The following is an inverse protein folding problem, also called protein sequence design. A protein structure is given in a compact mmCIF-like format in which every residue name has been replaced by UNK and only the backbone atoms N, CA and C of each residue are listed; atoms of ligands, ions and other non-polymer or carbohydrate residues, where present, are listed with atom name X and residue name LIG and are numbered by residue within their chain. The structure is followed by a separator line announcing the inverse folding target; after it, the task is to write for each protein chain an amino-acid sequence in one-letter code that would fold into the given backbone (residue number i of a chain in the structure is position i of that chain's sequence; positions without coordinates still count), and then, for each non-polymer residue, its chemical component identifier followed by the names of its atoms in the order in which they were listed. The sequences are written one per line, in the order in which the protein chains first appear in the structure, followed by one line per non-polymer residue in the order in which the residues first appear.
data_IF_573242504636
#
_entry.id   IF_573242504636
#
_cell.length_a   1.000
_cell.length_b   1.000
_cell.length_c   1.000
_cell.angle_alpha   90.00
_cell.angle_beta   90.00
_cell.angle_gamma   90.00
#
_symmetry.space_group_name_H-M   'P 1'
#
loop_
_entity.id
_entity.type
_entity.pdbx_description
1 polymer ?
#
# COMPACT_ATOMS: atom_id res chain seq x y z
N UNK A 1 -72.53 -16.99 -58.28
CA UNK A 1 -71.17 -17.09 -56.96
C UNK A 1 -71.61 -16.77 -55.97
N UNK A 2 -72.39 -17.94 -55.02
CA UNK A 2 -73.33 -17.61 -54.03
C UNK A 2 -72.51 -17.67 -52.71
N UNK A 3 -73.09 -17.01 -51.33
CA UNK A 3 -73.21 -18.23 -49.89
C UNK A 3 -71.79 -18.09 -49.07
N UNK A 4 -72.00 -16.58 -47.99
CA UNK A 4 -73.11 -16.45 -46.94
C UNK A 4 -73.03 -17.79 -46.15
N UNK A 5 -73.06 -17.39 -44.69
CA UNK A 5 -73.82 -17.67 -43.42
C UNK A 5 -72.36 -19.30 -42.88
N UNK A 6 -72.15 -19.62 -41.59
CA UNK A 6 -72.42 -19.06 -40.50
C UNK A 6 -72.77 -19.35 -39.42
N UNK A 7 -72.88 -19.24 -38.10
CA UNK A 7 -72.38 -19.51 -36.94
C UNK A 7 -72.93 -20.90 -36.70
N UNK A 8 -71.72 -21.34 -36.01
CA UNK A 8 -72.88 -22.81 -35.33
C UNK A 8 -71.98 -22.58 -33.90
N UNK A 9 -72.64 -22.73 -33.00
CA UNK A 9 -72.28 -22.90 -31.50
C UNK A 9 -72.46 -24.59 -31.43
N UNK A 10 -71.47 -25.56 -30.87
CA UNK A 10 -71.71 -26.70 -30.42
C UNK A 10 -70.82 -27.16 -29.18
N UNK A 11 -71.64 -27.89 -28.47
CA UNK A 11 -71.97 -28.16 -27.34
C UNK A 11 -71.02 -28.91 -26.88
N UNK A 12 -70.38 -28.59 -25.37
CA UNK A 12 -69.89 -29.49 -24.60
C UNK A 12 -70.22 -31.18 -24.43
N UNK A 13 -69.00 -31.62 -24.69
CA UNK A 13 -69.13 -33.22 -23.95
C UNK A 13 -67.99 -33.37 -23.27
N UNK A 14 -67.73 -33.18 -21.96
CA UNK A 14 -66.24 -33.15 -20.89
C UNK A 14 -66.37 -34.72 -20.87
N UNK A 15 -65.49 -36.07 -21.34
CA UNK A 15 -65.22 -36.80 -20.73
C UNK A 15 -63.87 -36.61 -20.56
N UNK A 16 -64.02 -36.43 -18.81
CA UNK A 16 -62.49 -36.78 -18.20
C UNK A 16 -62.20 -38.54 -17.90
N UNK A 17 -60.93 -38.38 -19.04
CA UNK A 17 -60.24 -39.87 -18.63
C UNK A 17 -59.48 -39.16 -17.54
N UNK A 18 -59.68 -39.97 -16.20
CA UNK A 18 -58.40 -40.02 -15.32
C UNK A 18 -57.73 -41.27 -15.29
N UNK A 19 -56.36 -40.74 -16.08
CA UNK A 19 -54.95 -41.39 -15.93
C UNK A 19 -54.77 -41.24 -14.77
N UNK A 20 -54.06 -42.70 -13.90
CA UNK A 20 -53.39 -42.51 -13.20
C UNK A 20 -52.46 -42.17 -12.93
N UNK A 21 -52.01 -40.65 -12.15
CA UNK A 21 -50.91 -40.41 -11.67
C UNK A 21 -50.37 -41.43 -10.21
N UNK A 22 -49.94 -41.88 -10.24
CA UNK A 22 -49.21 -43.18 -8.94
C UNK A 22 -48.64 -41.74 -8.24
N UNK A 23 -49.64 -41.27 -7.34
CA UNK A 23 -49.50 -40.52 -5.83
C UNK A 23 -49.10 -41.68 -5.17
N UNK A 24 -47.80 -41.88 -4.83
CA UNK A 24 -47.34 -42.79 -3.32
C UNK A 24 -47.22 -41.74 -2.28
N UNK A 25 -48.37 -42.34 -1.68
CA UNK A 25 -48.85 -41.73 -0.60
C UNK A 25 -47.76 -42.11 0.44
N UNK A 26 -47.31 -42.24 1.83
CA UNK A 26 -46.25 -43.03 2.53
C UNK A 26 -47.21 -43.51 3.47
N UNK A 27 -46.65 -45.10 3.10
CA UNK A 27 -47.10 -45.93 4.15
C UNK A 27 -46.37 -45.50 5.52
N UNK A 28 -47.26 -45.07 6.23
CA UNK A 28 -47.03 -45.10 7.75
C UNK A 28 -46.48 -46.63 8.25
N UNK A 29 -45.62 -46.97 7.91
CA UNK A 29 -45.11 -48.32 9.30
C UNK A 29 -44.30 -47.94 10.57
N UNK A 30 -44.84 -48.95 11.41
CA UNK A 30 -44.35 -48.99 12.55
C UNK A 30 -42.62 -49.15 12.92
N UNK A 31 -41.64 -48.81 11.88
CA UNK A 31 -41.06 -48.89 11.44
C UNK A 31 -39.80 -48.17 10.50
N UNK A 32 -38.31 -47.36 10.76
CA UNK A 32 -38.28 -47.09 9.47
C UNK A 32 -37.76 -47.98 8.19
N UNK A 33 -37.63 -47.82 7.06
CA UNK A 33 -36.73 -48.66 6.21
C UNK A 33 -35.61 -48.75 6.99
N UNK A 34 -34.70 -50.34 6.21
CA UNK A 34 -33.66 -50.84 6.19
C UNK A 34 -32.54 -49.75 5.97
N UNK A 35 -32.99 -48.75 5.07
CA UNK A 35 -31.76 -47.92 4.60
C UNK A 35 -31.36 -46.48 5.52
N UNK A 36 -32.86 -46.56 5.87
CA UNK A 36 -32.71 -45.32 7.44
C UNK A 36 -31.97 -45.86 8.22
N UNK A 37 -31.65 -46.63 8.66
CA UNK A 37 -31.55 -47.20 9.68
C UNK A 37 -29.40 -47.80 9.26
N UNK A 38 -29.11 -48.24 7.92
CA UNK A 38 -27.65 -48.52 7.61
C UNK A 38 -27.70 -47.83 5.82
N UNK A 39 -27.02 -46.96 5.53
CA UNK A 39 -26.75 -46.34 4.29
C UNK A 39 -26.28 -47.24 3.90
N UNK A 40 -27.09 -47.42 2.20
CA UNK A 40 -26.63 -48.57 0.82
C UNK A 40 -24.88 -47.87 0.76
N UNK A 41 -24.71 -49.41 0.52
CA UNK A 41 -23.13 -48.75 0.11
C UNK A 41 -23.12 -48.23 -1.17
N UNK A 42 -21.82 -47.59 -1.94
CA UNK A 42 -21.61 -46.85 -3.05
C UNK A 42 -21.75 -47.74 -4.14
N UNK A 43 -22.52 -47.66 -5.60
CA UNK A 43 -22.90 -48.49 -6.85
C UNK A 43 -21.52 -48.10 -7.44
N UNK A 44 -21.64 -48.37 -8.40
CA UNK A 44 -21.14 -47.95 -9.59
C UNK A 44 -21.41 -46.93 -10.40
N UNK A 45 -22.35 -46.01 -9.93
CA UNK A 45 -22.91 -45.34 -10.66
C UNK A 45 -23.19 -43.88 -9.31
N UNK A 46 -23.35 -44.74 -8.37
CA UNK A 46 -23.97 -43.41 -7.05
C UNK A 46 -23.67 -43.67 -5.71
N UNK A 47 -23.22 -42.26 -5.21
CA UNK A 47 -22.82 -43.05 -3.78
C UNK A 47 -23.93 -42.49 -3.13
N UNK A 48 -24.47 -42.62 -2.20
CA UNK A 48 -25.40 -43.00 -0.92
C UNK A 48 -25.68 -41.95 -0.05
N UNK A 49 -26.41 -40.89 0.79
CA UNK A 49 -25.98 -40.62 1.77
C UNK A 49 -27.82 -40.40 2.53
N UNK A 50 -27.39 -40.73 3.86
CA UNK A 50 -29.30 -40.42 4.78
C UNK A 50 -28.74 -38.91 5.51
N UNK A 51 -29.79 -38.39 4.97
CA UNK A 51 -30.03 -37.35 6.42
C UNK A 51 -31.21 -37.55 7.03
N UNK A 52 -31.41 -37.38 8.89
CA UNK A 52 -31.86 -37.55 9.86
C UNK A 52 -32.30 -37.04 10.79
N UNK A 53 -33.68 -36.75 11.06
CA UNK A 53 -33.43 -35.83 12.21
C UNK A 53 -34.94 -35.82 12.94
N UNK A 54 -34.98 -35.67 14.54
CA UNK A 54 -36.57 -36.01 15.25
C UNK A 54 -36.43 -34.80 15.87
N UNK A 55 -37.83 -34.31 16.23
CA UNK A 55 -38.26 -33.79 16.22
C UNK A 55 -39.97 -33.54 17.31
N UNK A 56 -39.82 -33.39 18.54
CA UNK A 56 -40.82 -33.21 19.64
C UNK A 56 -41.62 -32.40 19.27
N UNK A 57 -42.72 -32.82 19.33
CA UNK A 57 -44.33 -31.90 19.33
C UNK A 57 -44.95 -31.71 17.82
N UNK A 58 -44.65 -32.84 17.10
CA UNK A 58 -44.63 -33.25 15.68
C UNK A 58 -44.51 -32.07 14.60
N UNK A 59 -43.70 -31.37 14.69
CA UNK A 59 -43.68 -30.57 13.86
C UNK A 59 -42.58 -31.03 12.94
N UNK A 60 -43.39 -31.54 11.55
CA UNK A 60 -42.51 -31.53 10.45
C UNK A 60 -42.12 -30.67 9.79
N UNK A 61 -42.35 -29.68 9.10
CA UNK A 61 -41.15 -28.67 8.47
C UNK A 61 -39.81 -28.79 9.06
N UNK A 62 -39.68 -28.63 10.36
CA UNK A 62 -38.38 -28.24 11.19
C UNK A 62 -37.86 -29.26 11.45
N UNK A 63 -38.43 -30.95 11.53
CA UNK A 63 -37.65 -31.85 11.82
C UNK A 63 -37.07 -32.27 10.14
N UNK A 64 -37.47 -32.04 9.26
CA UNK A 64 -37.33 -31.79 7.42
C UNK A 64 -36.28 -30.73 7.47
N UNK A 65 -36.31 -29.55 7.90
CA UNK A 65 -35.12 -28.97 8.04
C UNK A 65 -33.67 -29.52 8.73
N UNK A 66 -34.01 -30.15 9.73
CA UNK A 66 -32.63 -30.68 10.49
C UNK A 66 -32.32 -31.69 9.52
N UNK A 67 -33.12 -32.50 8.88
CA UNK A 67 -32.82 -33.89 8.51
C UNK A 67 -32.37 -33.30 7.25
N UNK A 68 -32.41 -32.09 6.54
CA UNK A 68 -31.73 -31.69 5.33
C UNK A 68 -30.19 -31.12 6.10
N UNK A 69 -30.59 -30.30 6.56
CA UNK A 69 -29.04 -30.30 7.32
C UNK A 69 -27.95 -31.44 7.95
N UNK A 70 -28.58 -31.97 8.55
CA UNK A 70 -27.67 -33.45 8.49
C UNK A 70 -27.31 -34.66 7.28
N UNK A 71 -28.26 -34.34 6.11
CA UNK A 71 -27.94 -35.16 5.16
C UNK A 71 -26.65 -33.87 4.21
N UNK A 72 -26.79 -32.58 4.08
CA UNK A 72 -25.62 -31.62 3.83
C UNK A 72 -24.15 -32.10 5.09
N UNK A 73 -24.51 -32.31 6.07
CA UNK A 73 -23.05 -32.56 6.62
C UNK A 73 -22.84 -33.92 6.49
N UNK A 74 -23.25 -34.96 6.30
CA UNK A 74 -22.58 -35.96 5.83
C UNK A 74 -21.98 -35.78 4.11
N UNK A 75 -22.77 -35.30 3.16
CA UNK A 75 -21.89 -35.11 2.10
C UNK A 75 -20.91 -33.98 2.44
N UNK A 76 -20.93 -33.21 2.86
CA UNK A 76 -19.98 -32.09 3.46
C UNK A 76 -18.67 -33.04 3.08
N UNK A 77 -18.91 -34.47 4.89
CA UNK A 77 -18.09 -34.87 5.40
C UNK A 77 -16.99 -35.50 4.48
N UNK A 78 -17.53 -36.51 3.30
CA UNK A 78 -17.32 -37.29 2.37
C UNK A 78 -16.55 -36.55 1.34
N UNK A 79 -16.80 -35.36 1.11
CA UNK A 79 -16.07 -34.06 0.70
C UNK A 79 -14.66 -33.91 1.33
N UNK A 80 -14.32 -34.71 2.59
CA UNK A 80 -13.15 -34.32 3.22
C UNK A 80 -12.86 -32.95 3.70
N UNK A 81 -14.31 -31.76 3.26
CA UNK A 81 -14.17 -30.88 3.95
C UNK A 81 -14.80 -30.85 5.08
N UNK A 82 -13.77 -30.99 6.38
CA UNK A 82 -14.36 -30.41 7.52
C UNK A 82 -14.49 -29.33 7.11
N UNK A 83 -16.21 -29.26 7.86
CA UNK A 83 -16.31 -27.63 8.30
C UNK A 83 -15.72 -27.24 9.43
N UNK A 84 -14.21 -27.37 9.17
CA UNK A 84 -13.19 -26.97 10.22
C UNK A 84 -13.68 -25.19 10.31
N UNK A 85 -13.47 -24.68 11.21
CA UNK A 85 -13.62 -22.96 11.25
C UNK A 85 -13.11 -21.64 10.10
N UNK A 86 -12.12 -22.55 9.31
CA UNK A 86 -11.16 -21.79 8.62
C UNK A 86 -11.60 -22.01 6.52
N UNK A 87 -12.70 -21.63 6.25
CA UNK A 87 -12.67 -21.69 5.19
C UNK A 87 -12.94 -20.50 5.16
N UNK A 88 -12.49 -20.08 3.53
CA UNK A 88 -12.17 -18.79 2.45
C UNK A 88 -13.15 -18.50 2.33
N UNK A 89 -13.36 -16.67 2.30
CA UNK A 89 -14.52 -16.25 2.18
C UNK A 89 -14.90 -16.89 0.87
N UNK A 90 -14.64 -17.05 -0.35
CA UNK A 90 -14.42 -17.50 -1.46
C UNK A 90 -14.85 -19.08 -1.87
N UNK A 91 -14.07 -20.01 -0.86
CA UNK A 91 -14.18 -21.11 -1.38
C UNK A 91 -15.72 -21.32 -0.09
N UNK A 92 -15.49 -20.59 0.99
CA UNK A 92 -17.10 -20.45 1.99
C UNK A 92 -18.64 -20.23 1.07
N UNK A 93 -18.28 -18.86 0.38
CA UNK A 93 -19.58 -18.40 -0.62
C UNK A 93 -20.38 -19.96 -1.60
N UNK A 94 -18.74 -20.27 -2.16
CA UNK A 94 -19.39 -21.43 -2.83
C UNK A 94 -19.44 -22.35 -2.19
N UNK A 95 -19.17 -23.26 -0.89
CA UNK A 95 -19.53 -24.16 -0.57
C UNK A 95 -21.17 -23.53 0.07
N UNK A 96 -21.34 -22.44 0.86
CA UNK A 96 -22.80 -21.97 1.01
C UNK A 96 -23.44 -21.78 0.06
N UNK A 97 -23.63 -21.69 -1.33
CA UNK A 97 -24.37 -21.81 -2.54
C UNK A 97 -24.39 -23.47 -2.81
N UNK A 98 -23.64 -24.20 -2.48
CA UNK A 98 -23.88 -25.72 -3.12
C UNK A 98 -24.66 -26.07 -1.71
N UNK A 99 -24.61 -25.96 -0.69
CA UNK A 99 -25.73 -26.32 0.53
C UNK A 99 -26.68 -26.19 0.25
N UNK A 100 -26.78 -24.64 -0.25
CA UNK A 100 -28.22 -23.91 -0.38
C UNK A 100 -28.93 -24.68 -1.46
N UNK A 101 -28.00 -24.88 -2.91
CA UNK A 101 -28.52 -26.41 -3.85
C UNK A 101 -28.90 -27.21 -3.48
N UNK A 102 -28.34 -28.22 -2.47
CA UNK A 102 -28.44 -29.08 -1.82
C UNK A 102 -29.87 -29.36 -0.95
N UNK A 103 -30.01 -28.21 -0.17
CA UNK A 103 -31.35 -27.97 0.54
C UNK A 103 -32.45 -27.82 -0.20
N UNK A 104 -32.26 -26.56 -1.70
CA UNK A 104 -33.46 -26.57 -2.22
C UNK A 104 -34.06 -27.75 -2.72
N UNK A 105 -33.36 -28.98 -2.88
CA UNK A 105 -33.24 -29.61 -4.19
C UNK A 105 -34.02 -30.54 -3.13
N UNK A 106 -33.71 -30.90 -1.82
CA UNK A 106 -34.40 -31.73 -1.24
C UNK A 106 -35.61 -31.14 -0.69
N UNK A 107 -36.03 -29.89 -0.33
CA UNK A 107 -37.37 -29.68 -0.19
C UNK A 107 -37.97 -29.29 -1.03
N UNK A 108 -37.65 -29.14 -2.50
CA UNK A 108 -38.72 -28.80 -3.75
C UNK A 108 -38.55 -30.24 -4.41
N UNK A 109 -37.90 -31.57 -3.95
CA UNK A 109 -37.35 -32.61 -4.85
C UNK A 109 -37.71 -32.45 -6.21
N UNK A 110 -36.54 -31.74 -6.50
CA UNK A 110 -36.50 -31.10 -7.64
C UNK A 110 -34.63 -31.71 -8.80
N UNK A 111 -35.24 -32.63 -9.34
CA UNK A 111 -33.65 -33.24 -9.99
C UNK A 111 -32.72 -32.30 -10.84
N UNK A 112 -33.13 -31.01 -11.01
CA UNK A 112 -32.79 -30.28 -12.01
C UNK A 112 -31.68 -29.21 -11.55
N UNK A 113 -31.58 -28.83 -10.49
CA UNK A 113 -30.47 -27.88 -9.64
C UNK A 113 -29.29 -28.06 -9.35
N UNK A 114 -29.10 -29.43 -9.50
CA UNK A 114 -27.97 -29.60 -8.48
C UNK A 114 -27.56 -31.07 -9.57
N UNK A 115 -26.31 -31.06 -10.23
CA UNK A 115 -26.37 -32.10 -11.07
C UNK A 115 -25.76 -33.25 -10.38
N UNK A 116 -26.43 -34.55 -11.00
CA UNK A 116 -25.72 -35.94 -10.22
C UNK A 116 -26.58 -36.08 -8.82
N UNK A 117 -26.58 -34.95 -8.11
CA UNK A 117 -27.64 -35.14 -7.00
C UNK A 117 -29.69 -35.23 -7.22
N UNK A 118 -29.97 -36.31 -6.19
CA UNK A 118 -31.33 -36.81 -6.42
C UNK A 118 -31.74 -36.90 -4.89
N UNK A 119 -32.75 -36.63 -4.61
CA UNK A 119 -33.27 -37.40 -3.42
C UNK A 119 -33.98 -38.98 -4.06
N UNK A 120 -34.05 -39.92 -3.46
CA UNK A 120 -34.43 -41.30 -3.74
C UNK A 120 -35.65 -41.58 -2.95
N UNK A 121 -35.64 -41.25 -1.60
CA UNK A 121 -36.44 -41.16 -0.45
C UNK A 121 -36.51 -40.43 0.16
N UNK A 122 -37.90 -40.36 0.48
CA UNK A 122 -37.98 -40.06 1.84
C UNK A 122 -39.29 -40.60 3.07
N UNK A 123 -39.16 -40.94 4.15
CA UNK A 123 -39.42 -41.39 5.27
C UNK A 123 -40.17 -40.83 5.86
N UNK A 124 -41.47 -40.50 6.82
CA UNK A 124 -41.44 -40.09 7.98
C UNK A 124 -42.40 -40.93 8.60
N UNK A 125 -41.77 -40.77 9.91
CA UNK A 125 -42.40 -41.64 11.07
C UNK A 125 -42.87 -40.86 12.55
N UNK A 126 -43.81 -41.12 12.84
CA UNK A 126 -44.82 -40.68 13.94
C UNK A 126 -44.76 -41.09 15.19
N UNK A 127 -43.95 -40.93 16.14
CA UNK A 127 -43.67 -41.69 17.04
C UNK A 127 -44.86 -41.82 18.12
N UNK A 128 -44.69 -42.68 18.81
CA UNK A 128 -46.13 -42.94 19.82
C UNK A 128 -45.88 -41.59 21.09
N UNK A 129 -44.45 -41.06 21.17
CA UNK A 129 -44.29 -40.08 21.63
C UNK A 129 -44.71 -38.76 21.65
N UNK A 130 -44.97 -38.81 20.30
CA UNK A 130 -45.73 -36.99 19.40
C UNK A 130 -44.52 -36.72 18.81
N UNK A 131 -43.28 -37.19 18.57
CA UNK A 131 -42.24 -36.48 18.06
C UNK A 131 -42.37 -36.80 16.72
N UNK A 132 -41.78 -36.42 15.86
CA UNK A 132 -41.61 -36.89 14.07
C UNK A 132 -40.52 -36.85 13.91
N UNK A 133 -39.91 -38.10 13.13
CA UNK A 133 -38.93 -38.01 12.89
C UNK A 133 -39.15 -38.19 11.42
N UNK A 134 -38.10 -38.06 10.57
CA UNK A 134 -37.77 -37.53 8.86
C UNK A 134 -36.27 -38.05 8.61
N UNK A 135 -36.23 -39.07 7.66
CA UNK A 135 -35.15 -39.51 6.76
C UNK A 135 -35.30 -39.48 5.49
N UNK A 136 -34.33 -38.95 5.07
CA UNK A 136 -33.77 -38.54 3.62
C UNK A 136 -33.06 -39.31 2.83
N UNK A 137 -33.06 -40.05 1.59
CA UNK A 137 -32.00 -41.00 1.17
C UNK A 137 -31.85 -40.52 0.19
N UNK A 138 -30.63 -39.75 0.08
CA UNK A 138 -30.25 -39.25 -1.32
C UNK A 138 -28.70 -40.14 -1.88
N UNK A 139 -29.35 -39.78 -3.36
CA UNK A 139 -27.88 -40.47 -4.42
C UNK A 139 -27.30 -39.42 -4.70
N UNK A 140 -25.87 -39.52 -4.66
CA UNK A 140 -24.92 -38.61 -6.15
C UNK A 140 -24.27 -39.45 -6.76
N UNK A 141 -24.40 -39.20 -8.01
CA UNK A 141 -23.39 -39.87 -9.14
C UNK A 141 -21.68 -39.25 -8.86
N UNK A 142 -21.40 -40.71 -8.54
CA UNK A 142 -20.24 -40.51 -7.86
C UNK A 142 -18.96 -39.91 -8.87
N UNK A 143 -18.94 -39.89 -9.89
CA UNK A 143 -18.50 -39.04 -11.33
C UNK A 143 -18.26 -37.51 -10.33
N UNK A 144 -19.82 -37.28 -10.65
CA UNK A 144 -19.58 -35.56 -10.52
C UNK A 144 -19.36 -35.25 -8.81
N UNK A 145 -19.68 -35.80 -8.21
CA UNK A 145 -19.41 -35.60 -6.54
C UNK A 145 -18.00 -35.93 -6.18
N UNK A 146 -16.83 -36.52 -6.75
CA UNK A 146 -15.68 -36.64 -6.71
C UNK A 146 -15.07 -35.61 -7.73
N UNK A 147 -15.56 -35.04 -8.99
CA UNK A 147 -15.69 -34.03 -9.37
C UNK A 147 -15.38 -32.55 -8.71
N UNK A 148 -16.83 -32.69 -8.37
CA UNK A 148 -17.16 -31.23 -6.88
C UNK A 148 -15.80 -31.30 -5.92
N UNK A 149 -15.29 -32.69 -5.39
CA UNK A 149 -14.63 -32.60 -4.10
C UNK A 149 -13.03 -31.91 -5.07
N UNK A 150 -12.76 -32.52 -5.96
CA UNK A 150 -11.84 -31.57 -6.85
C UNK A 150 -11.89 -30.73 -7.20
N UNK A 151 -12.43 -29.68 -7.57
CA UNK A 151 -12.89 -28.18 -7.67
C UNK A 151 -12.85 -27.39 -6.53
N UNK A 152 -13.60 -28.21 -5.12
CA UNK A 152 -13.35 -27.18 -4.20
C UNK A 152 -11.97 -27.82 -3.61
N UNK A 153 -11.01 -28.42 -3.86
CA UNK A 153 -9.94 -28.90 -2.66
C UNK A 153 -8.69 -27.73 -4.23
N UNK A 154 -9.35 -27.32 -5.20
CA UNK A 154 -8.25 -26.78 -5.92
C UNK A 154 -8.18 -25.58 -5.89
N UNK A 155 -9.65 -24.82 -5.29
CA UNK A 155 -9.68 -23.67 -5.13
C UNK A 155 -8.88 -23.07 -3.47
N UNK A 156 -8.78 -24.17 -2.70
CA UNK A 156 -8.20 -24.12 -1.57
C UNK A 156 -7.29 -23.86 -1.39
N UNK A 157 -5.96 -25.16 -2.30
CA UNK A 157 -4.54 -24.93 -2.73
C UNK A 157 -4.26 -23.61 -3.41
N UNK A 158 -5.41 -23.08 -4.40
CA UNK A 158 -4.98 -21.93 -4.48
C UNK A 158 -4.26 -20.77 -3.94
N UNK A 159 -5.50 -20.58 -2.54
CA UNK A 159 -5.42 -19.89 -2.22
C UNK A 159 -3.97 -19.90 -1.06
N UNK A 160 -3.90 -21.00 -0.75
CA UNK A 160 -2.75 -21.75 0.16
C UNK A 160 -1.47 -21.33 -0.90
N UNK A 161 -1.71 -21.43 -2.23
CA UNK A 161 -0.89 -21.02 -2.98
C UNK A 161 -0.36 -19.64 -3.14
N UNK A 162 -1.56 -18.62 -3.11
CA UNK A 162 -1.47 -17.39 -2.78
C UNK A 162 -0.12 -16.84 -1.85
N UNK A 163 -0.17 -17.66 -0.82
CA UNK A 163 0.55 -17.06 -0.15
C UNK A 163 1.89 -17.83 0.44
N UNK A 164 1.91 -18.78 0.01
CA UNK A 164 3.45 -19.97 0.09
C UNK A 164 4.22 -19.42 -1.13
N UNK A 165 3.63 -19.03 -2.43
CA UNK A 165 4.49 -18.98 -3.47
C UNK A 165 5.41 -17.54 -3.02
N UNK A 166 4.56 -16.56 -2.78
CA UNK A 166 5.41 -15.33 -2.55
C UNK A 166 6.19 -15.22 -1.75
N UNK A 167 5.70 -16.07 -0.71
CA UNK A 167 6.58 -16.21 0.34
C UNK A 167 8.21 -17.22 0.23
N UNK A 168 8.37 -18.28 -0.33
CA UNK A 168 9.15 -18.73 -1.01
C UNK A 168 9.60 -18.55 -2.12
N UNK A 169 9.03 -17.15 -2.87
CA UNK A 169 10.33 -16.35 -3.52
C UNK A 169 10.86 -15.26 -2.57
N UNK A 170 10.40 -14.86 -1.71
CA UNK A 170 10.92 -14.15 -0.94
C UNK A 170 12.31 -14.74 -0.12
N UNK A 171 12.07 -16.10 0.14
CA UNK A 171 13.35 -16.68 0.79
C UNK A 171 14.28 -17.41 -0.44
N UNK A 172 13.75 -17.85 -1.58
CA UNK A 172 14.92 -17.46 -2.75
C UNK A 172 15.55 -16.21 -3.05
N UNK A 173 14.85 -15.45 -2.93
CA UNK A 173 15.23 -13.47 -3.33
C UNK A 173 16.77 -13.71 -1.97
N UNK A 174 16.28 -13.89 -0.77
CA UNK A 174 17.22 -13.14 0.33
C UNK A 174 18.41 -14.63 -0.24
N UNK A 175 18.03 -16.02 -0.11
CA UNK A 175 19.36 -16.59 -0.44
C UNK A 175 19.94 -16.24 -1.71
N UNK A 176 19.50 -15.78 -3.03
CA UNK A 176 20.06 -15.34 -4.35
C UNK A 176 20.70 -13.43 -4.28
N UNK A 177 20.59 -13.03 -2.68
CA UNK A 177 20.97 -11.74 -2.92
C UNK A 177 20.45 -10.55 -3.15
N UNK A 178 19.32 -11.29 -3.66
CA UNK A 178 18.46 -10.09 -4.26
C UNK A 178 17.42 -9.08 -3.40
N UNK A 179 17.83 -8.83 -2.33
CA UNK A 179 16.85 -8.12 -1.11
C UNK A 179 15.83 -6.92 -1.28
N UNK A 180 15.48 -6.54 -2.44
CA UNK A 180 14.86 -5.68 -2.64
C UNK A 180 13.16 -6.62 -3.29
N UNK A 181 13.86 -7.76 -4.10
CA UNK A 181 12.90 -8.81 -4.66
C UNK A 181 11.95 -9.46 -3.34
N UNK A 182 13.09 -9.72 -2.29
CA UNK A 182 12.42 -10.34 -1.13
C UNK A 182 11.49 -9.87 -0.34
N UNK A 183 11.80 -8.47 0.23
CA UNK A 183 11.63 -7.37 0.78
C UNK A 183 10.47 -7.18 0.19
N UNK A 184 10.16 -6.97 -1.32
CA UNK A 184 8.65 -7.02 -1.97
C UNK A 184 7.75 -8.32 -1.79
N UNK A 185 8.28 -9.70 -1.89
CA UNK A 185 7.66 -11.03 -2.42
C UNK A 185 7.49 -11.37 -0.85
N UNK A 186 8.24 -10.84 0.64
CA UNK A 186 7.43 -10.75 1.84
C UNK A 186 5.74 -9.85 1.66
N UNK A 187 6.08 -8.43 1.18
CA UNK A 187 5.19 -8.08 1.29
C UNK A 187 3.48 -8.68 0.91
N UNK A 188 4.09 -9.04 -0.63
CA UNK A 188 2.80 -9.86 -1.17
C UNK A 188 1.97 -10.92 -0.65
N UNK A 189 3.44 -11.57 0.52
CA UNK A 189 2.81 -12.48 1.03
C UNK A 189 1.83 -12.38 1.78
N UNK A 190 2.35 -11.16 2.76
CA UNK A 190 1.73 -10.66 3.89
C UNK A 190 0.21 -10.05 3.74
N UNK A 191 0.26 -9.33 2.42
CA UNK A 191 -1.21 -8.97 1.77
C UNK A 191 -2.06 -10.22 1.39
N UNK A 192 -1.47 -11.21 1.00
CA UNK A 192 -2.72 -12.57 0.27
C UNK A 192 -2.77 -12.91 1.54
N UNK A 193 -2.04 -13.52 2.55
CA UNK A 193 -2.29 -13.86 3.83
C UNK A 193 -3.63 -12.75 4.79
N UNK A 194 -3.48 -11.35 4.79
CA UNK A 194 -4.00 -10.45 5.11
C UNK A 194 -5.61 -10.57 4.63
N UNK A 195 -5.73 -10.92 3.56
CA UNK A 195 -7.31 -10.87 2.55
C UNK A 195 -7.61 -12.23 2.13
N UNK A 196 -6.87 -12.84 2.77
CA UNK A 196 -7.50 -14.84 2.86
C UNK A 196 -7.83 -15.33 4.17
N UNK A 197 -8.92 -16.22 3.91
CA UNK A 197 -9.59 -16.80 5.21
C UNK A 197 -8.86 -18.38 5.02
N UNK A 198 -7.49 -18.53 5.21
CA UNK A 198 -6.84 -19.78 5.03
C UNK A 198 -6.32 -19.76 6.82
N UNK A 199 -6.20 -21.34 6.89
CA UNK A 199 -5.73 -21.33 8.34
C UNK A 199 -4.36 -20.77 8.92
N UNK A 200 -4.38 -20.16 9.98
CA UNK A 200 -3.39 -19.28 10.23
C UNK A 200 -2.76 -18.09 9.41
N UNK A 201 -4.12 -17.84 8.78
CA UNK A 201 -3.43 -16.43 7.79
C UNK A 201 -3.12 -15.02 8.87
N UNK A 202 -3.47 -14.71 10.11
CA UNK A 202 -3.04 -13.69 10.78
C UNK A 202 -1.35 -14.14 10.80
N UNK A 203 -1.16 -15.28 11.86
CA UNK A 203 0.37 -15.93 11.70
C UNK A 203 1.40 -15.65 10.47
N UNK A 204 0.90 -15.99 9.50
CA UNK A 204 1.50 -16.45 8.59
C UNK A 204 1.42 -14.60 7.57
N UNK A 205 0.27 -13.76 7.78
CA UNK A 205 0.75 -12.08 7.67
C UNK A 205 1.95 -11.76 8.58
N UNK A 206 1.62 -11.98 9.86
CA UNK A 206 2.72 -11.30 10.72
C UNK A 206 4.39 -12.11 10.33
N UNK A 207 4.39 -13.64 10.28
CA UNK A 207 6.00 -13.87 9.85
C UNK A 207 6.10 -13.40 8.70
N UNK A 208 5.54 -13.01 7.50
CA UNK A 208 6.18 -12.32 6.54
C UNK A 208 6.40 -10.98 6.53
N UNK A 209 5.47 -10.38 7.37
CA UNK A 209 5.90 -8.73 7.74
C UNK A 209 7.15 -8.95 8.18
N UNK A 210 7.69 -9.74 9.32
CA UNK A 210 8.82 -9.34 10.42
C UNK A 210 9.81 -10.48 9.18
N UNK A 211 9.70 -11.14 8.60
CA UNK A 211 11.00 -11.61 7.57
C UNK A 211 11.20 -10.67 6.63
N UNK A 212 10.25 -9.32 6.60
CA UNK A 212 10.25 -7.94 5.71
C UNK A 212 11.22 -7.45 6.52
N UNK A 213 11.02 -6.88 7.82
CA UNK A 213 11.27 -6.47 8.48
C UNK A 213 12.94 -6.81 8.54
N UNK A 214 12.77 -8.11 8.87
CA UNK A 214 14.40 -8.56 8.91
C UNK A 214 14.96 -8.23 7.51
N UNK A 215 14.97 -7.94 6.44
CA UNK A 215 15.61 -8.04 5.05
C UNK A 215 15.83 -6.42 5.34
N UNK A 216 14.73 -5.74 5.56
CA UNK A 216 15.04 -4.16 5.29
C UNK A 216 16.35 -3.70 6.58
N UNK A 217 15.76 -4.07 8.25
CA UNK A 217 16.94 -3.66 9.18
C UNK A 217 18.57 -4.00 8.66
N UNK A 218 18.92 -4.47 7.66
CA UNK A 218 20.11 -4.97 7.42
C UNK A 218 20.42 -4.24 6.53
N UNK A 219 19.34 -3.29 5.33
CA UNK A 219 19.74 -2.46 4.71
C UNK A 219 20.40 -0.94 5.29
N UNK A 220 21.60 -0.14 4.88
CA UNK A 220 21.92 0.28 5.07
C UNK A 220 23.14 1.78 4.46
N UNK A 221 22.34 2.90 4.32
CA UNK A 221 23.70 3.72 3.93
C UNK A 221 24.81 4.11 4.46
N UNK A 222 25.98 3.37 3.93
CA UNK A 222 27.19 4.29 4.55
C UNK A 222 27.75 5.53 3.95
N UNK A 223 27.81 6.69 4.52
CA UNK A 223 28.30 7.82 4.44
C UNK A 223 30.03 7.43 3.70
N UNK A 224 30.55 8.42 2.49
CA UNK A 224 31.54 8.21 1.89
C UNK A 224 32.37 9.29 1.55
N UNK A 225 31.55 10.73 0.98
CA UNK A 225 32.26 11.47 1.09
C UNK A 225 30.93 12.84 0.54
N UNK A 226 31.54 13.87 0.71
CA UNK A 226 30.68 14.86 0.40
C UNK A 226 30.99 16.23 0.66
N UNK A 227 30.96 17.62 -0.20
CA UNK A 227 30.64 19.00 0.01
C UNK A 227 30.79 19.06 1.66
N UNK A 228 31.58 19.75 2.17
CA UNK A 228 30.80 20.55 3.38
C UNK A 228 30.14 22.02 3.19
N UNK A 229 30.88 22.36 2.16
CA UNK A 229 30.72 23.76 1.38
C UNK A 229 30.71 23.65 -0.01
N UNK A 230 29.78 24.44 -0.87
CA UNK A 230 29.26 24.71 -2.01
C UNK A 230 29.25 26.46 -2.06
N UNK A 231 29.39 27.12 -3.69
CA UNK A 231 29.58 28.06 -3.63
C UNK A 231 28.28 28.77 -4.63
N UNK A 232 27.74 29.73 -4.53
CA UNK A 232 26.39 30.19 -4.95
C UNK A 232 26.76 30.23 -6.52
N UNK A 233 25.92 29.69 -7.55
CA UNK A 233 26.51 29.71 -8.53
C UNK A 233 27.76 29.12 -9.20
N UNK A 234 27.91 27.65 -8.62
CA UNK A 234 28.92 27.32 -9.16
C UNK A 234 28.99 25.87 -8.87
N UNK A 235 29.49 24.93 -9.85
CA UNK A 235 29.71 23.60 -9.81
C UNK A 235 30.08 22.95 -8.73
N UNK A 236 29.68 22.11 -7.48
CA UNK A 236 29.93 21.57 -6.36
C UNK A 236 31.22 21.00 -6.45
N UNK A 237 32.48 21.58 -5.42
CA UNK A 237 33.96 20.80 -5.53
C UNK A 237 33.94 19.21 -5.44
N UNK A 238 32.78 18.53 -5.39
CA UNK A 238 33.02 16.77 -5.59
C UNK A 238 31.46 16.38 -5.41
N UNK A 239 31.35 15.55 -5.72
CA UNK A 239 29.90 14.96 -5.67
C UNK A 239 29.22 14.64 -4.03
N UNK A 240 28.41 14.08 -3.66
CA UNK A 240 27.30 13.35 -2.54
C UNK A 240 27.62 11.81 -3.30
N UNK A 241 27.98 11.37 -2.07
CA UNK A 241 28.74 9.99 -2.02
C UNK A 241 28.33 8.94 -0.87
N UNK A 242 27.45 7.84 -1.73
CA UNK A 242 26.99 6.56 -0.02
C UNK A 242 27.21 5.39 -0.87
N UNK A 243 27.77 4.60 0.02
CA UNK A 243 27.16 3.20 -0.05
C UNK A 243 26.44 2.66 0.05
N UNK A 244 25.47 1.96 -0.79
CA UNK A 244 24.21 0.83 0.04
C UNK A 244 24.93 -0.46 0.29
N UNK A 245 24.33 -0.62 1.61
CA UNK A 245 25.03 -2.05 1.79
C UNK A 245 24.33 -3.14 2.33
N UNK A 246 24.42 -4.46 2.50
CA UNK A 246 22.81 -5.10 3.50
C UNK A 246 24.07 -5.65 4.53
N UNK A 247 23.71 -5.64 5.80
CA UNK A 247 24.56 -5.55 6.98
C UNK A 247 25.23 -4.60 7.45
N UNK A 248 26.09 -5.03 8.33
CA UNK A 248 26.64 -3.90 9.76
C UNK A 248 27.90 -4.37 9.15
N UNK A 249 28.91 -2.99 9.47
CA UNK A 249 30.04 -2.95 9.17
C UNK A 249 31.10 -2.48 7.99
N UNK A 250 32.46 -2.11 7.44
CA UNK A 250 33.04 -1.85 6.13
C UNK A 250 33.23 -3.16 5.74
N UNK A 251 32.94 -3.84 5.55
CA UNK A 251 33.13 -5.41 5.11
C UNK A 251 31.30 -5.83 4.34
N UNK A 252 30.55 -4.93 4.72
CA UNK A 252 29.28 -5.45 4.36
C UNK A 252 29.30 -5.43 2.52
N UNK A 253 28.76 -6.12 1.93
CA UNK A 253 28.09 -6.30 0.77
C UNK A 253 27.50 -5.10 -0.13
N UNK A 254 28.17 -4.55 -0.83
CA UNK A 254 27.58 -3.88 -2.16
C UNK A 254 26.38 -3.89 -2.46
N UNK A 255 25.49 -3.46 -2.27
CA UNK A 255 24.25 -3.43 -3.30
C UNK A 255 24.04 -2.96 -4.70
N UNK A 256 24.45 -3.41 -5.72
CA UNK A 256 24.03 -2.90 -7.35
C UNK A 256 22.67 -2.40 -7.47
N UNK A 257 22.80 -1.88 -8.39
CA UNK A 257 21.62 -1.89 -9.25
C UNK A 257 20.50 -1.12 -8.45
N UNK A 258 20.72 -0.81 -7.36
CA UNK A 258 19.35 0.03 -6.42
C UNK A 258 18.97 1.07 -6.69
N UNK A 259 17.76 1.56 -7.10
CA UNK A 259 17.29 2.75 -7.35
C UNK A 259 17.20 3.08 -6.24
N UNK A 260 17.97 5.06 -6.14
CA UNK A 260 17.81 5.84 -5.05
C UNK A 260 17.46 7.02 -5.37
N UNK A 261 16.65 7.45 -4.33
CA UNK A 261 16.49 8.96 -4.58
C UNK A 261 17.16 9.87 -4.00
N UNK A 262 17.33 11.11 -5.15
CA UNK A 262 18.71 12.10 -5.31
C UNK A 262 18.20 13.70 -4.55
N UNK A 263 17.38 13.76 -3.39
CA UNK A 263 17.19 14.79 -3.26
C UNK A 263 17.83 16.03 -2.47
N UNK A 264 17.67 17.11 -3.03
CA UNK A 264 18.23 18.30 -2.62
C UNK A 264 17.21 19.79 -3.32
N UNK A 265 17.60 20.69 -2.37
CA UNK A 265 17.51 21.92 -2.34
C UNK A 265 17.64 22.62 -3.18
N UNK A 266 16.30 23.33 -3.94
CA UNK A 266 16.71 24.76 -4.89
C UNK A 266 15.93 25.58 -4.43
N UNK A 267 15.88 26.98 -4.96
CA UNK A 267 15.55 28.30 -4.99
C UNK A 267 14.38 28.75 -6.15
N UNK A 268 13.24 28.50 -6.55
CA UNK A 268 12.45 28.92 -6.85
C UNK A 268 12.55 30.38 -8.03
N UNK A 269 11.77 30.65 -9.17
CA UNK A 269 11.33 32.23 -9.81
C UNK A 269 10.92 32.88 -8.43
N UNK A 270 10.07 32.16 -7.40
CA UNK A 270 9.52 33.10 -6.56
C UNK A 270 9.98 33.05 -5.23
N UNK A 271 11.39 33.05 -5.53
CA UNK A 271 12.41 32.85 -4.40
C UNK A 271 12.32 32.14 -2.77
N UNK A 272 11.54 31.25 -3.28
CA UNK A 272 11.10 29.84 -2.07
C UNK A 272 11.88 29.11 -2.25
N UNK A 273 12.39 28.51 -1.32
CA UNK A 273 13.45 26.94 -1.13
C UNK A 273 12.42 26.23 -1.49
N UNK A 274 12.58 25.20 -2.13
CA UNK A 274 12.11 23.59 -2.76
C UNK A 274 12.51 22.60 -2.58
N UNK A 275 12.45 22.16 -2.54
CA UNK A 275 12.92 20.41 -2.77
C UNK A 275 13.12 19.86 -4.12
N UNK A 276 14.13 19.48 -4.59
CA UNK A 276 13.48 18.38 -6.08
C UNK A 276 14.05 16.98 -5.93
N UNK A 277 13.43 15.87 -6.57
CA UNK A 277 13.94 14.67 -6.16
C UNK A 277 14.53 14.43 -7.90
N UNK A 278 15.71 13.20 -7.81
CA UNK A 278 16.17 13.04 -9.32
C UNK A 278 16.30 11.57 -8.55
N UNK A 279 16.67 10.39 -10.03
CA UNK A 279 16.87 8.99 -9.53
C UNK A 279 17.69 8.87 -9.74
N UNK A 280 18.75 7.91 -9.38
CA UNK A 280 19.74 7.31 -9.61
C UNK A 280 20.07 5.71 -9.31
N UNK A 281 20.98 5.19 -9.74
CA UNK A 281 21.54 3.99 -9.83
C UNK A 281 22.11 3.57 -8.85
N UNK A 282 22.61 2.65 -7.92
CA UNK A 282 23.97 2.37 -7.01
C UNK A 282 24.75 1.92 -8.24
N UNK A 283 26.18 1.46 -7.98
CA UNK A 283 27.14 1.08 -9.31
C UNK A 283 27.09 -0.59 -8.74
N UNK A 284 28.00 -1.37 -9.23
CA UNK A 284 28.32 -2.85 -9.00
C UNK A 284 29.47 -2.96 -7.82
N UNK A 285 29.76 -1.79 -7.16
CA UNK A 285 30.03 -1.51 -5.79
C UNK A 285 29.12 -1.25 -4.53
N UNK A 286 27.81 -0.95 -4.96
CA UNK A 286 26.89 -0.45 -4.46
C UNK A 286 26.98 1.36 -4.09
N UNK A 287 27.77 1.86 -4.85
CA UNK A 287 28.43 3.37 -4.80
C UNK A 287 27.42 4.25 -5.20
N UNK A 288 26.60 4.94 -4.64
CA UNK A 288 25.72 6.11 -5.42
C UNK A 288 26.70 7.45 -5.49
N UNK A 289 26.71 8.22 -6.71
CA UNK A 289 27.56 9.33 -6.56
C UNK A 289 26.58 10.37 -7.43
N UNK A 290 26.49 11.70 -6.56
CA UNK A 290 25.96 12.48 -7.35
C UNK A 290 26.29 14.20 -7.33
N UNK A 291 26.05 14.89 -8.25
CA UNK A 291 26.59 16.41 -7.82
C UNK A 291 25.52 17.51 -8.56
N UNK A 292 24.59 18.07 -7.63
CA UNK A 292 23.15 18.67 -7.70
C UNK A 292 23.82 19.63 -8.88
N UNK A 293 22.62 19.95 -9.81
CA UNK A 293 22.87 21.49 -10.38
C UNK A 293 23.16 22.75 -9.51
N UNK A 294 23.89 23.59 -10.43
CA UNK A 294 24.43 24.61 -9.51
C UNK A 294 23.51 25.59 -8.37
N UNK A 295 24.09 25.57 -7.20
CA UNK A 295 22.89 26.78 -6.30
C UNK A 295 22.62 27.59 -6.32
N UNK A 296 21.50 28.06 -6.26
CA UNK A 296 20.78 29.42 -6.29
C UNK A 296 20.09 30.10 -4.96
N UNK A 297 20.78 29.59 -3.97
CA UNK A 297 20.53 29.93 -3.35
C UNK A 297 22.24 30.32 -2.10
N UNK A 298 21.87 31.17 -0.54
CA UNK A 298 22.49 31.07 0.32
C UNK A 298 22.00 30.57 1.74
N UNK A 299 22.98 29.73 2.21
CA UNK A 299 22.81 29.74 3.47
C UNK A 299 22.65 27.58 3.89
N UNK A 300 22.16 27.51 4.85
CA UNK A 300 22.51 25.45 5.25
C UNK A 300 21.41 25.00 4.34
N UNK A 301 21.84 23.98 3.89
CA UNK A 301 21.19 22.92 2.85
C UNK A 301 21.28 21.83 3.37
N UNK A 302 20.53 20.67 3.26
CA UNK A 302 20.53 19.02 3.07
C UNK A 302 20.92 18.81 1.74
N UNK A 303 21.55 17.60 1.52
CA UNK A 303 21.16 16.63 0.57
C UNK A 303 20.97 15.40 1.26
N UNK A 304 20.04 14.70 0.89
CA UNK A 304 19.84 13.09 0.92
C UNK A 304 19.45 12.38 -0.05
N UNK A 305 19.97 11.10 0.25
CA UNK A 305 19.79 9.81 -0.46
C UNK A 305 18.81 9.06 0.19
N UNK A 306 17.57 8.89 -0.83
CA UNK A 306 16.52 7.95 0.20
C UNK A 306 16.27 6.87 -0.49
N UNK A 307 16.88 5.12 -0.43
CA UNK A 307 16.12 3.86 -1.04
C UNK A 307 14.44 4.21 -1.76
N UNK A 308 14.99 3.88 -3.64
CA UNK A 308 13.53 3.82 -3.62
C UNK A 308 12.43 2.62 -3.24
N UNK A 309 11.38 2.89 -2.30
CA UNK A 309 10.76 1.60 -2.00
C UNK A 309 9.11 1.92 -2.46
N UNK A 310 8.64 2.81 -3.09
CA UNK A 310 7.66 3.01 -3.33
C UNK A 310 6.57 2.05 -3.95
N UNK A 311 6.79 0.89 -4.50
CA UNK A 311 6.39 -0.10 -5.07
C UNK A 311 5.87 -0.90 -4.09
N UNK A 312 6.78 -1.04 -2.83
CA UNK A 312 6.38 -1.62 -1.83
C UNK A 312 5.30 -0.91 -0.40
N UNK A 313 5.44 0.52 -0.52
CA UNK A 313 4.38 1.04 0.58
C UNK A 313 3.18 1.08 -0.98
N UNK A 314 3.31 1.01 -1.82
CA UNK A 314 1.66 0.99 -2.68
C UNK A 314 1.12 -0.58 -1.97
N UNK A 315 2.00 -1.46 -1.92
CA UNK A 315 1.28 -2.94 -1.21
C UNK A 315 0.84 -3.14 0.00
N UNK A 316 2.00 -2.45 1.01
CA UNK A 316 1.33 -2.52 2.52
C UNK A 316 0.36 -1.54 2.71
N UNK A 317 0.15 -0.46 1.90
CA UNK A 317 -1.37 0.20 1.87
C UNK A 317 -2.20 -0.74 1.57
N UNK A 318 -2.62 -1.45 1.06
CA UNK A 318 -3.61 -2.66 0.96
C UNK A 318 -3.78 -3.95 2.13
N UNK A 319 -3.17 -3.71 3.58
CA UNK A 319 -3.20 -4.06 4.10
C UNK A 319 -4.75 -3.84 5.35
N UNK A 320 -5.04 -4.58 5.61
CA UNK A 320 -6.58 -4.31 6.91
C UNK A 320 -5.99 -3.37 7.62
N UNK A 321 -6.94 -2.66 7.97
CA UNK A 321 -6.67 -1.92 9.35
C UNK A 321 -6.29 -2.85 10.80
N UNK A 322 -7.12 -4.22 11.18
CA UNK A 322 -6.64 -4.59 12.07
C UNK A 322 -5.20 -4.31 12.04
N UNK A 323 -4.20 -4.76 11.28
CA UNK A 323 -2.60 -4.67 11.31
C UNK A 323 -1.97 -3.09 10.91
N UNK A 324 -2.92 -2.27 11.02
CA UNK A 324 -1.77 -0.84 11.24
C UNK A 324 -0.54 -0.76 11.84
N UNK A 325 -0.35 -1.60 13.14
CA UNK A 325 0.49 -1.31 13.75
C UNK A 325 1.89 -2.03 13.25
N UNK A 326 1.26 -3.20 11.98
CA UNK A 326 2.05 -4.02 10.82
C UNK A 326 2.93 -2.44 10.19
N UNK A 327 1.70 -1.92 9.44
CA UNK A 327 2.19 -1.38 8.36
C UNK A 327 3.04 0.32 8.81
N UNK A 328 2.72 0.66 9.91
CA UNK A 328 3.23 1.74 10.82
C UNK A 328 5.14 1.52 10.56
N UNK A 329 5.11 0.63 11.42
CA UNK A 329 6.59 -0.55 11.76
C UNK A 329 7.25 -0.68 10.32
N UNK A 330 6.18 -1.18 9.46
CA UNK A 330 7.18 -1.30 8.51
C UNK A 330 7.72 0.23 7.91
N UNK A 331 6.57 0.82 7.45
CA UNK A 331 6.79 2.81 7.13
C UNK A 331 7.86 2.75 7.92
N UNK A 332 8.14 3.19 8.82
CA UNK A 332 9.22 3.26 9.91
C UNK A 332 10.14 2.99 9.15
N UNK A 333 10.41 1.44 9.16
CA UNK A 333 11.99 0.88 8.83
C UNK A 333 12.35 1.16 7.28
N UNK A 334 11.02 1.59 6.37
CA UNK A 334 11.47 1.85 5.44
C UNK A 334 11.80 3.57 4.96
N UNK A 335 11.18 4.35 6.06
CA UNK A 335 11.54 5.77 6.08
C UNK A 335 12.99 5.92 6.38
N UNK A 336 13.20 4.97 7.43
CA UNK A 336 14.93 5.05 8.48
C UNK A 336 16.13 4.76 7.06
N UNK A 337 15.53 4.27 5.65
CA UNK A 337 16.51 3.36 4.72
C UNK A 337 16.77 5.17 3.60
N UNK A 338 17.47 6.13 4.11
CA UNK A 338 17.76 7.44 4.24
C UNK A 338 19.57 7.35 5.07
N UNK A 339 19.65 8.14 3.88
CA UNK A 339 21.41 8.92 4.41
C UNK A 339 21.49 10.55 3.88
N UNK A 340 21.37 11.28 4.96
CA UNK A 340 21.50 13.02 5.00
C UNK A 340 22.64 13.65 4.86
N UNK A 341 23.08 14.56 4.21
CA UNK A 341 24.25 15.62 4.23
C UNK A 341 24.15 16.66 4.38
N UNK A 342 24.21 16.90 5.58
CA UNK A 342 24.38 18.80 5.88
C UNK A 342 25.17 19.54 5.01
N UNK A 343 25.34 20.63 4.44
CA UNK A 343 26.57 21.07 3.75
C UNK A 343 25.67 23.08 3.58
N UNK A 344 26.96 23.64 3.46
CA UNK A 344 26.79 25.01 3.44
C UNK A 344 26.67 26.12 2.10
N UNK A 345 26.23 26.64 1.52
CA UNK A 345 26.06 27.47 0.45
C UNK A 345 26.58 28.68 0.70
N UNK A 346 27.52 29.32 0.33
CA UNK A 346 28.43 30.23 0.51
C UNK A 346 28.38 31.25 -0.48
N UNK A 347 28.17 32.69 -0.19
CA UNK A 347 28.22 33.66 -1.28
C UNK A 347 30.23 33.46 -1.50
N UNK A 348 30.58 33.96 -2.93
CA UNK A 348 31.78 34.17 -2.95
C UNK A 348 31.64 35.98 -2.85
N UNK A 349 30.40 36.49 -2.70
CA UNK A 349 30.38 38.20 -2.47
C UNK A 349 31.19 38.64 -1.22
N UNK A 350 30.78 37.66 0.31
CA UNK A 350 31.14 38.17 1.24
C UNK A 350 32.99 38.23 1.17
N UNK A 351 33.61 37.29 0.47
CA UNK A 351 35.65 37.20 0.15
C UNK A 351 35.62 38.56 -0.75
N UNK A 352 35.16 39.40 -1.27
CA UNK A 352 35.42 40.79 -2.25
C UNK A 352 35.64 41.49 -1.18
N UNK A 353 36.41 42.08 -1.13
CA UNK A 353 37.01 43.50 -0.33
C UNK A 353 36.42 44.59 -0.68
N UNK A 354 35.21 44.86 0.11
CA UNK A 354 34.29 46.55 -0.25
C UNK A 354 34.50 47.63 0.93
N UNK A 355 34.58 48.57 0.34
CA UNK A 355 34.78 49.44 0.91
C UNK A 355 32.51 50.76 0.59
N UNK A 356 32.82 51.24 2.19
CA UNK A 356 31.39 51.35 2.30
C UNK A 356 31.84 52.86 2.76
N UNK A 357 30.99 54.11 1.83
CA UNK A 357 31.09 55.04 2.08
C UNK A 357 29.83 55.62 2.29
N UNK A 358 28.81 55.95 3.44
CA UNK A 358 27.23 56.50 3.20
C UNK A 358 27.72 57.84 3.72
N UNK A 359 27.06 59.07 3.21
CA UNK A 359 26.99 60.74 4.00
C UNK A 359 25.32 60.48 4.46
N UNK A 360 25.23 60.58 5.99
CA UNK A 360 23.87 60.68 6.67
C UNK A 360 23.76 61.91 6.08
N UNK A 361 22.64 62.28 6.39
CA UNK A 361 21.72 63.91 6.41
C UNK A 361 20.87 63.85 6.74
N UNK A 362 20.21 65.31 7.40
CA UNK A 362 19.17 66.03 8.32
C UNK A 362 17.86 65.87 7.31
N UNK A 363 17.15 65.98 8.30
CA UNK A 363 15.81 66.36 7.81
C UNK A 363 15.38 67.07 6.04
N UNK A 364 16.35 68.33 6.69
CA UNK A 364 16.47 69.67 5.80
C UNK A 364 17.35 69.27 4.59
N UNK A 365 18.04 67.60 4.58
CA UNK A 365 19.09 67.38 3.23
C UNK A 365 20.59 67.71 3.55
N UNK A 366 20.73 68.45 4.25
CA UNK A 366 22.12 68.81 4.45
C UNK A 366 23.14 67.69 5.28
N UNK A 367 24.58 67.96 5.16
CA UNK A 367 25.32 66.56 5.79
C UNK A 367 25.17 67.06 7.13
N UNK A 368 24.67 65.60 7.69
CA UNK A 368 24.65 65.46 9.05
C UNK A 368 25.94 65.58 9.44
N UNK A 369 26.15 65.29 11.17
CA UNK A 369 27.74 64.53 12.02
C UNK A 369 27.94 63.71 12.39
N UNK A 370 26.90 63.04 11.68
CA UNK A 370 26.60 61.55 12.39
C UNK A 370 27.11 60.72 11.62
N UNK A 371 27.51 59.06 11.48
CA UNK A 371 27.70 58.19 10.49
C UNK A 371 27.07 56.65 11.04
N UNK A 372 25.52 57.17 11.37
CA UNK A 372 24.95 56.22 11.64
C UNK A 372 24.43 55.22 11.24
N UNK A 373 24.19 55.61 9.65
CA UNK A 373 23.99 54.57 8.22
C UNK A 373 24.96 53.68 8.05
N UNK A 374 25.99 54.65 7.90
CA UNK A 374 27.34 53.96 7.47
C UNK A 374 27.89 53.11 8.45
N UNK A 375 28.24 53.29 9.72
CA UNK A 375 28.49 52.39 10.78
C UNK A 375 27.32 51.09 11.01
N UNK A 376 25.96 51.27 10.91
CA UNK A 376 25.21 50.20 10.72
C UNK A 376 25.12 49.35 9.60
N UNK A 377 25.24 49.60 8.67
CA UNK A 377 25.68 48.79 7.48
C UNK A 377 26.64 48.58 7.54
N UNK A 378 28.21 48.81 7.76
CA UNK A 378 29.41 48.44 8.07
C UNK A 378 29.32 47.26 8.95
N UNK A 379 28.51 47.20 10.35
CA UNK A 379 27.80 46.44 11.22
C UNK A 379 27.60 45.13 10.77
N UNK A 380 26.43 45.66 10.03
CA UNK A 380 25.88 44.47 9.58
C UNK A 380 26.36 43.88 8.46
N UNK A 381 27.02 44.01 7.40
CA UNK A 381 28.02 43.48 6.88
C UNK A 381 29.31 42.66 7.34
N UNK A 382 29.95 43.33 8.67
CA UNK A 382 30.61 42.61 9.43
C UNK A 382 30.47 41.36 9.82
N UNK A 383 28.70 41.54 10.57
CA UNK A 383 28.25 40.66 11.23
C UNK A 383 27.85 39.24 10.28
N UNK A 384 27.80 39.42 9.24
CA UNK A 384 27.68 38.54 8.03
C UNK A 384 28.77 38.13 7.51
N UNK A 385 29.88 37.96 8.02
CA UNK A 385 31.69 38.05 8.01
C UNK A 385 32.05 38.32 6.24
N UNK A 386 31.11 39.51 5.56
CA UNK A 386 31.92 40.14 4.40
C UNK A 386 33.04 40.91 4.75
N UNK A 387 33.95 40.80 3.98
CA UNK A 387 35.05 41.39 3.86
C UNK A 387 34.87 43.45 3.24
N UNK A 388 34.63 43.57 4.77
CA UNK A 388 33.40 45.12 4.59
C UNK A 388 34.82 45.95 5.20
N UNK A 389 35.03 47.28 4.70
CA UNK A 389 35.89 48.13 5.06
C UNK A 389 35.34 49.65 5.14
N UNK A 390 35.22 50.84 6.20
CA UNK A 390 35.11 51.91 6.19
C UNK A 390 35.94 52.85 5.13
N UNK A 391 35.45 53.28 3.71
CA UNK A 391 36.29 53.93 2.95
C UNK A 391 35.62 55.26 2.52
N UNK A 392 35.90 56.31 3.21
CA UNK A 392 35.24 57.76 3.28
C UNK A 392 35.90 58.31 2.00
N UNK A 393 34.90 59.10 1.50
CA UNK A 393 35.06 59.83 0.43
C UNK A 393 34.87 61.33 0.61
N UNK A 394 35.36 62.01 -0.39
CA UNK A 394 34.76 63.30 -0.22
C UNK A 394 32.96 63.92 -0.21
N UNK A 395 32.48 64.33 0.75
CA UNK A 395 31.77 64.75 1.11
C UNK A 395 30.59 65.58 0.02
N UNK A 396 31.42 66.16 -0.85
CA UNK A 396 31.05 67.04 -1.82
C UNK A 396 30.92 66.31 -3.02
N UNK A 397 31.77 65.60 -3.24
CA UNK A 397 31.93 64.12 -4.57
C UNK A 397 30.25 63.06 -4.01
N UNK A 398 30.02 62.86 -2.73
CA UNK A 398 28.87 61.87 -2.67
C UNK A 398 27.81 62.38 -2.88
N UNK A 399 27.48 63.89 -2.55
CA UNK A 399 26.32 64.67 -2.20
C UNK A 399 26.24 64.62 -4.28
N UNK A 400 27.10 65.01 -5.11
CA UNK A 400 26.92 65.37 -6.37
C UNK A 400 26.32 63.86 -7.20
N UNK A 401 26.15 62.95 -6.06
CA UNK A 401 25.57 61.65 -7.01
C UNK A 401 25.93 61.43 -8.30
N UNK A 402 27.67 61.22 -8.66
CA UNK A 402 28.21 61.36 -10.24
C UNK A 402 28.91 59.87 -9.92
N UNK A 403 27.91 59.00 -10.48
CA UNK A 403 28.44 57.68 -10.31
C UNK A 403 30.16 57.31 -10.93
N UNK A 404 30.15 58.11 -12.23
CA UNK A 404 31.84 57.94 -12.86
C UNK A 404 33.06 58.61 -11.77
N UNK A 405 32.26 59.68 -11.16
CA UNK A 405 33.50 60.59 -10.74
C UNK A 405 33.70 60.01 -8.80
N UNK A 406 32.83 59.31 -8.57
CA UNK A 406 32.81 59.05 -7.39
C UNK A 406 33.57 57.42 -7.53
N UNK A 407 33.21 56.93 -8.90
CA UNK A 407 33.65 55.39 -9.06
C UNK A 407 35.46 55.85 -9.25
N UNK A 408 35.45 56.83 -9.76
CA UNK A 408 36.77 57.00 -10.08
C UNK A 408 38.03 57.49 -8.86
N UNK A 409 37.54 58.49 -7.82
CA UNK A 409 37.99 58.94 -6.72
C UNK A 409 38.10 57.68 -5.91
N UNK A 410 37.04 56.56 -6.04
CA UNK A 410 37.39 55.06 -4.87
C UNK A 410 38.17 54.49 -5.56
N UNK A 411 38.86 54.53 -6.81
CA UNK A 411 39.97 53.59 -7.25
C UNK A 411 41.15 54.39 -7.16
N UNK A 412 41.43 55.62 -7.31
CA UNK A 412 42.77 56.48 -7.03
C UNK A 412 42.67 56.14 -5.73
N UNK A 413 42.23 55.82 -4.65
CA UNK A 413 42.42 56.41 -3.38
C UNK A 413 42.54 54.81 -2.97
N UNK A 414 41.48 53.87 -3.43
CA UNK A 414 41.72 52.65 -2.27
C UNK A 414 41.54 51.11 -3.31
N UNK A 415 42.26 51.67 -4.75
CA UNK A 415 42.62 50.33 -5.42
C UNK A 415 44.05 50.50 -5.14
N UNK A 416 44.69 49.01 -4.69
CA UNK A 416 43.83 47.55 -5.03
C UNK A 416 43.50 46.67 -4.11
N UNK A 417 43.36 47.53 -3.25
CA UNK A 417 42.78 46.94 -1.92
C UNK A 417 41.68 46.69 -1.66
N UNK A 418 40.46 47.72 -2.53
CA UNK A 418 39.18 47.15 -2.19
C UNK A 418 38.91 47.17 -3.90
N UNK A 419 37.94 46.31 -4.12
CA UNK A 419 37.39 45.77 -5.47
C UNK A 419 36.09 46.15 -5.35
N UNK A 420 35.18 46.23 -4.60
CA UNK A 420 33.92 46.42 -4.94
C UNK A 420 33.90 47.98 -3.48
N UNK A 421 32.91 48.73 -4.08
CA UNK A 421 32.38 49.98 -3.67
C UNK A 421 30.82 50.06 -3.35
N UNK A 422 30.25 50.52 -1.97
CA UNK A 422 29.14 50.76 -1.84
C UNK A 422 29.04 52.25 -1.11
N UNK A 423 28.24 52.95 -2.08
CA UNK A 423 28.28 54.70 -1.61
C UNK A 423 26.62 54.94 -1.94
N UNK A 424 26.14 56.53 -1.25
CA UNK A 424 24.75 56.76 -1.03
C UNK A 424 25.00 57.39 -0.12
N UNK A 425 23.67 57.80 0.22
CA UNK A 425 23.44 58.74 1.33
C UNK A 425 22.41 58.45 1.64
N UNK A 426 21.65 58.39 3.12
CA UNK A 426 20.75 58.36 4.18
C UNK A 426 20.33 59.62 4.77
N UNK A 427 18.84 59.96 4.39
CA UNK A 427 18.68 60.91 4.80
C UNK A 427 17.74 60.34 6.11
N UNK A 428 17.48 61.60 6.89
CA UNK A 428 16.53 61.53 7.63
C UNK A 428 15.42 62.18 7.20
N UNK A 429 13.91 61.20 7.30
CA UNK A 429 13.23 61.45 6.43
C UNK A 429 11.48 61.71 7.75
N UNK A 430 12.17 61.76 8.95
CA UNK A 430 10.89 61.87 10.16
C UNK A 430 11.81 61.96 11.38
N UNK A 431 11.58 62.54 12.11
CA UNK A 431 12.07 62.70 13.36
C UNK A 431 10.87 62.64 14.77
N UNK A 432 10.53 61.80 15.37
CA UNK A 432 9.46 61.52 16.29
C UNK A 432 10.68 61.61 17.38
N UNK A 433 9.78 61.79 18.67
CA UNK A 433 10.16 61.27 20.02
C UNK A 433 9.48 59.80 20.08
N UNK A 434 10.39 59.05 20.69
CA UNK A 434 9.58 57.48 21.51
C UNK A 434 9.17 57.76 22.84
N UNK A 435 7.88 57.95 22.97
CA UNK A 435 7.26 58.18 23.91
C UNK A 435 7.11 56.94 24.57
#
# INVERSE_FOLDING_TARGET
MNNRYGIFVVALLSTVLLSVSCVSAPKGGDAPPEWALRVPPPDSTYTYFVGHASVKGGNLPLALDDASANLVANIMAFMGVKVSVDTSAVAKASLDSYQADIVQTVRSESSGRLSGFSVKENYQLKEKSGAVTVYILASYVTADLNKEKARIAALFQEQQDAVAKPEAAGDSAVSAGRWFDAVKSYVEAAVAASGSDIDNADIKMERNVNKARTVLGKLSFVRIDAPATASLGKAYPKPFQARLVYGEGASAPGIPGAEVYLVYQTRNAGGRTVSKTERGLTDARGIISFSPPEPNFVGKATFTFRLNLDSTRDLIDRLPQKFDVYVEALGSDMATRSLSFDYVIASEARNIATGVAILDLTDDGKVATTLVAQGGLFETLAKEKFKAGLAPLDTALLLSGDDTKILAAAKRQYSPALVRFIYGTAKIETVAKDG
#
